data_IF_698139510476
#
_entry.id   IF_698139510476
#
_cell.length_a   1.000
_cell.length_b   1.000
_cell.length_c   1.000
_cell.angle_alpha   90.00
_cell.angle_beta   90.00
_cell.angle_gamma   90.00
#
_symmetry.space_group_name_H-M   'P 1'
#
loop_
_entity.id
_entity.type
_entity.pdbx_description
1 polymer ?
#
# COMPACT_ATOMS: atom_id res chain seq x y z
N UNK A 1 -3.60 -20.99 9.68
CA UNK A 1 -4.09 -21.62 8.45
C UNK A 1 -2.79 -22.12 8.14
N UNK A 2 -1.97 -23.31 8.09
CA UNK A 2 -0.76 -23.68 8.04
C UNK A 2 0.21 -23.67 6.61
N UNK A 3 0.36 -22.53 6.13
CA UNK A 3 1.29 -23.05 5.21
C UNK A 3 2.27 -23.58 5.63
N UNK A 4 2.47 -24.85 4.54
CA UNK A 4 3.70 -26.01 4.48
C UNK A 4 5.05 -25.51 3.64
N UNK A 5 5.87 -25.14 3.94
CA UNK A 5 6.97 -24.54 3.08
C UNK A 5 8.15 -25.95 3.10
N UNK A 6 8.53 -26.81 2.15
CA UNK A 6 9.58 -27.46 1.86
C UNK A 6 11.20 -26.74 1.39
N UNK A 7 12.25 -27.04 1.93
CA UNK A 7 13.41 -26.96 0.69
C UNK A 7 13.90 -28.01 -0.14
N UNK A 8 14.38 -28.12 -1.49
CA UNK A 8 14.61 -29.58 -1.91
C UNK A 8 16.03 -29.18 -2.94
N UNK A 9 16.68 -29.38 -2.82
CA UNK A 9 18.29 -29.08 -3.36
C UNK A 9 17.66 -30.18 -4.98
N UNK A 10 16.60 -29.73 -5.57
CA UNK A 10 16.01 -30.46 -7.03
C UNK A 10 16.76 -29.32 -7.92
N UNK A 11 17.34 -30.15 -9.02
CA UNK A 11 17.86 -28.87 -9.95
C UNK A 11 18.49 -29.24 -11.45
N UNK A 12 18.00 -30.62 -11.51
CA UNK A 12 17.86 -31.67 -12.80
C UNK A 12 16.38 -31.51 -12.72
N UNK A 13 15.76 -31.69 -14.31
CA UNK A 13 14.26 -31.57 -14.39
C UNK A 13 13.80 -33.42 -14.32
N UNK A 14 15.13 -34.43 -14.44
CA UNK A 14 14.42 -35.63 -13.32
C UNK A 14 13.84 -35.54 -12.02
N UNK A 15 14.67 -34.73 -11.18
CA UNK A 15 14.78 -34.92 -9.59
C UNK A 15 13.73 -33.44 -9.43
N UNK A 16 13.07 -32.64 -10.24
CA UNK A 16 12.16 -31.48 -10.03
C UNK A 16 11.03 -32.03 -10.41
N UNK A 17 10.95 -33.22 -11.52
CA UNK A 17 9.99 -34.10 -11.55
C UNK A 17 9.34 -34.84 -10.16
N UNK A 18 10.64 -35.21 -10.06
CA UNK A 18 10.36 -36.53 -8.66
C UNK A 18 9.73 -35.77 -7.18
N UNK A 19 10.40 -34.69 -7.12
CA UNK A 19 9.93 -33.98 -5.73
C UNK A 19 8.70 -33.48 -5.99
N UNK A 20 7.91 -32.60 -7.60
CA UNK A 20 6.75 -32.06 -7.11
C UNK A 20 5.89 -33.47 -7.39
N UNK A 21 6.06 -34.36 -7.72
CA UNK A 21 4.72 -35.71 -8.04
C UNK A 21 5.13 -35.96 -6.71
N UNK A 22 5.98 -36.25 -5.74
CA UNK A 22 5.85 -36.38 -4.18
C UNK A 22 4.96 -35.22 -3.38
N UNK A 23 5.45 -34.28 -3.63
CA UNK A 23 4.38 -33.15 -2.94
C UNK A 23 3.21 -33.05 -3.65
N UNK A 24 2.96 -33.87 -4.83
CA UNK A 24 1.35 -33.64 -4.46
C UNK A 24 1.13 -34.90 -4.40
N UNK A 25 1.66 -35.90 -4.08
CA UNK A 25 1.05 -37.18 -3.34
C UNK A 25 0.56 -36.29 -1.75
N UNK A 26 1.15 -35.37 -1.27
CA UNK A 26 0.63 -34.69 -0.13
C UNK A 26 -0.77 -34.07 0.00
N UNK A 27 -0.98 -33.90 -1.34
CA UNK A 27 -2.28 -33.34 -1.75
C UNK A 27 -2.56 -31.49 -1.10
N UNK A 28 -1.80 -30.74 -1.43
CA UNK A 28 -1.77 -29.28 -0.98
C UNK A 28 -3.12 -28.63 -2.03
N UNK A 29 -3.86 -27.44 -1.38
CA UNK A 29 -4.91 -27.34 -2.19
C UNK A 29 -4.54 -26.52 -3.19
N UNK A 30 -2.74 -26.03 -2.77
CA UNK A 30 -2.23 -25.43 -4.41
C UNK A 30 -0.80 -26.17 -4.20
N UNK A 31 0.01 -26.15 -4.83
CA UNK A 31 1.38 -26.50 -5.09
C UNK A 31 2.40 -25.14 -6.03
N UNK A 32 2.78 -24.55 -4.86
CA UNK A 32 3.87 -23.58 -5.14
C UNK A 32 5.22 -23.84 -5.41
N UNK A 33 5.98 -23.53 -6.74
CA UNK A 33 7.29 -23.75 -6.72
C UNK A 33 7.84 -21.74 -6.65
N UNK A 34 8.97 -21.84 -5.82
CA UNK A 34 10.14 -21.11 -6.23
C UNK A 34 11.27 -21.91 -6.85
N UNK A 35 11.47 -21.44 -8.43
CA UNK A 35 12.58 -22.03 -8.55
C UNK A 35 13.47 -21.44 -8.54
N UNK A 36 14.87 -21.83 -9.00
CA UNK A 36 15.98 -21.05 -9.32
C UNK A 36 17.02 -22.35 -9.90
N UNK A 37 17.32 -21.69 -11.60
CA UNK A 37 17.91 -22.61 -12.46
C UNK A 37 19.08 -22.45 -12.04
N UNK A 38 19.99 -23.57 -12.29
CA UNK A 38 21.29 -23.64 -12.30
C UNK A 38 22.16 -24.03 -13.90
N UNK A 39 23.18 -23.04 -13.61
CA UNK A 39 24.03 -22.63 -14.98
C UNK A 39 22.81 -22.12 -15.90
N UNK A 40 23.66 -21.18 -17.26
CA UNK A 40 23.24 -21.06 -18.17
C UNK A 40 23.31 -22.16 -19.17
N UNK A 41 24.57 -22.79 -19.34
CA UNK A 41 24.32 -23.78 -20.14
C UNK A 41 22.82 -25.07 -20.04
N UNK A 42 22.98 -24.88 -18.64
CA UNK A 42 21.91 -26.27 -18.67
C UNK A 42 20.56 -25.75 -18.46
N UNK A 43 20.20 -24.48 -18.32
CA UNK A 43 18.80 -23.78 -18.78
C UNK A 43 18.64 -23.98 -19.89
N UNK A 44 19.26 -23.75 -21.10
CA UNK A 44 19.43 -23.45 -22.51
C UNK A 44 18.97 -24.71 -23.05
N UNK A 45 19.62 -25.93 -22.83
CA UNK A 45 19.56 -27.61 -23.21
C UNK A 45 18.68 -28.20 -22.75
N UNK A 46 18.04 -27.62 -21.52
CA UNK A 46 16.77 -29.01 -20.52
C UNK A 46 15.63 -27.41 -20.61
N UNK A 47 15.94 -26.09 -21.09
CA UNK A 47 14.41 -25.54 -20.89
C UNK A 47 13.05 -26.44 -21.07
N UNK A 48 13.02 -27.07 -22.38
CA UNK A 48 11.20 -28.16 -22.55
C UNK A 48 11.59 -29.18 -21.39
N UNK A 49 12.68 -29.48 -21.03
CA UNK A 49 12.15 -30.91 -19.71
C UNK A 49 12.07 -30.21 -18.42
N UNK A 50 12.66 -28.86 -18.00
CA UNK A 50 12.27 -28.77 -16.91
C UNK A 50 10.76 -27.62 -17.24
N UNK A 51 10.66 -27.52 -18.09
CA UNK A 51 8.74 -27.06 -18.92
C UNK A 51 7.83 -28.17 -18.41
N UNK A 52 8.41 -29.17 -18.74
CA UNK A 52 7.49 -30.62 -18.29
C UNK A 52 7.24 -30.53 -16.66
N UNK A 53 8.50 -30.34 -16.42
CA UNK A 53 8.42 -31.28 -15.22
C UNK A 53 7.95 -30.31 -14.40
N UNK A 54 7.77 -28.92 -14.58
CA UNK A 54 7.27 -28.00 -13.91
C UNK A 54 5.54 -27.44 -14.02
N UNK A 55 5.58 -28.65 -14.84
CA UNK A 55 3.78 -28.50 -15.00
C UNK A 55 2.93 -29.44 -13.70
N UNK A 56 3.37 -29.89 -13.07
CA UNK A 56 3.24 -30.46 -11.81
C UNK A 56 2.53 -29.27 -10.41
N UNK A 57 3.53 -28.09 -11.00
CA UNK A 57 3.03 -26.94 -9.84
C UNK A 57 1.85 -25.97 -10.31
N UNK A 58 0.84 -25.72 -9.58
CA UNK A 58 0.01 -24.36 -9.90
C UNK A 58 0.24 -23.33 -10.14
N UNK A 59 1.61 -22.85 -9.53
CA UNK A 59 2.58 -21.79 -9.97
C UNK A 59 3.88 -22.28 -9.44
N UNK A 60 4.30 -21.19 -10.63
CA UNK A 60 5.65 -21.36 -11.02
C UNK A 60 6.55 -19.82 -11.12
N UNK A 61 7.27 -19.87 -9.50
CA UNK A 61 8.23 -18.21 -9.76
C UNK A 61 9.36 -18.64 -9.60
N UNK A 62 10.12 -18.26 -11.19
CA UNK A 62 11.63 -18.10 -11.51
C UNK A 62 12.43 -17.25 -11.26
N UNK A 63 13.28 -17.53 -10.40
CA UNK A 63 14.48 -16.55 -9.96
C UNK A 63 15.30 -16.56 -11.32
N UNK A 64 16.43 -15.42 -11.24
CA UNK A 64 17.65 -15.43 -11.67
C UNK A 64 18.40 -16.33 -11.35
N UNK A 65 18.77 -16.52 -12.67
CA UNK A 65 19.98 -17.88 -13.45
C UNK A 65 21.01 -17.92 -12.09
N UNK A 66 21.03 -19.19 -10.97
CA UNK A 66 22.45 -19.16 -10.39
C UNK A 66 23.11 -19.59 -11.25
N UNK A 67 24.87 -18.65 -11.85
CA UNK A 67 25.58 -19.01 -12.78
C UNK A 67 26.54 -20.42 -12.31
N UNK A 68 27.07 -20.72 -11.33
CA UNK A 68 27.84 -21.46 -10.61
C UNK A 68 29.10 -21.36 -11.62
N UNK A 69 29.79 -19.97 -11.61
CA UNK A 69 30.73 -19.71 -12.40
C UNK A 69 30.75 -19.26 -14.01
N UNK A 70 29.81 -19.98 -14.37
CA UNK A 70 29.09 -19.44 -15.52
C UNK A 70 30.00 -18.33 -16.23
N UNK A 71 29.51 -17.70 -17.55
CA UNK A 71 29.49 -16.58 -18.25
C UNK A 71 28.14 -16.44 -18.33
N UNK A 72 27.25 -15.27 -18.38
CA UNK A 72 25.93 -15.19 -19.53
C UNK A 72 26.02 -15.55 -20.68
N UNK A 73 25.21 -16.49 -21.65
CA UNK A 73 24.79 -17.18 -22.70
C UNK A 73 23.52 -15.94 -23.09
N UNK A 74 24.19 -15.06 -23.98
CA UNK A 74 22.70 -14.39 -24.89
C UNK A 74 21.47 -14.86 -24.97
N UNK A 75 20.73 -14.45 -24.56
CA UNK A 75 19.36 -14.67 -24.79
C UNK A 75 18.85 -15.62 -23.91
N UNK A 76 19.63 -16.27 -22.81
CA UNK A 76 19.32 -17.24 -21.94
C UNK A 76 19.15 -16.42 -20.50
N UNK A 77 17.87 -16.53 -19.95
CA UNK A 77 17.02 -15.64 -18.75
C UNK A 77 16.07 -16.50 -18.03
N UNK A 78 16.06 -16.10 -17.11
CA UNK A 78 14.50 -17.03 -15.78
C UNK A 78 13.48 -16.90 -17.09
N UNK A 79 13.66 -16.40 -17.77
CA UNK A 79 12.41 -15.80 -19.20
C UNK A 79 12.02 -17.39 -19.86
N UNK A 80 13.62 -17.91 -19.91
CA UNK A 80 13.66 -18.95 -20.71
C UNK A 80 13.04 -20.16 -20.06
N UNK A 81 12.80 -19.99 -18.56
CA UNK A 81 11.93 -21.47 -17.63
C UNK A 81 10.43 -21.09 -18.18
N UNK A 82 10.13 -20.12 -18.03
CA UNK A 82 8.99 -19.80 -17.31
C UNK A 82 8.37 -19.63 -18.84
N UNK A 83 8.64 -19.28 -20.30
CA UNK A 83 8.32 -19.48 -21.67
C UNK A 83 8.28 -20.88 -21.94
N UNK A 84 9.35 -21.77 -21.56
CA UNK A 84 9.14 -23.43 -21.68
C UNK A 84 7.91 -24.21 -21.02
N UNK A 85 7.78 -23.47 -19.61
CA UNK A 85 6.47 -23.68 -18.63
C UNK A 85 4.95 -23.49 -19.32
N UNK A 86 5.28 -22.02 -19.81
CA UNK A 86 4.32 -21.84 -20.95
C UNK A 86 3.44 -22.57 -21.94
N UNK A 87 4.49 -23.31 -22.88
CA UNK A 87 4.72 -23.90 -24.18
C UNK A 87 4.50 -25.67 -23.58
N UNK A 88 4.35 -26.04 -22.31
CA UNK A 88 4.30 -27.16 -22.17
C UNK A 88 2.96 -27.68 -21.35
N UNK A 89 2.23 -26.33 -21.10
CA UNK A 89 1.13 -26.73 -20.33
C UNK A 89 -0.28 -25.27 -20.05
N UNK A 90 -0.65 -25.78 -18.65
CA UNK A 90 -1.00 -24.11 -18.19
C UNK A 90 -0.82 -23.89 -16.82
N UNK A 91 0.60 -24.44 -16.36
CA UNK A 91 0.91 -23.85 -15.16
C UNK A 91 1.21 -22.47 -14.88
N UNK A 92 0.95 -21.70 -14.40
CA UNK A 92 1.40 -20.06 -14.30
C UNK A 92 2.60 -19.61 -13.90
N UNK A 93 3.26 -19.23 -14.63
CA UNK A 93 4.47 -18.96 -14.53
C UNK A 93 5.17 -17.43 -14.53
N UNK A 94 6.05 -17.27 -13.83
CA UNK A 94 6.65 -15.82 -14.17
C UNK A 94 7.73 -15.61 -13.22
N UNK A 95 8.59 -14.41 -13.53
CA UNK A 95 10.11 -14.09 -12.99
C UNK A 95 9.79 -13.48 -12.16
N UNK A 96 10.62 -13.70 -11.32
CA UNK A 96 10.88 -12.47 -9.89
C UNK A 96 11.74 -11.89 -9.51
N UNK A 97 13.02 -12.12 -10.35
CA UNK A 97 13.88 -11.87 -10.48
C UNK A 97 15.35 -12.26 -9.59
N UNK A 98 16.02 -11.40 -8.91
CA UNK A 98 16.93 -12.18 -8.16
C UNK A 98 16.60 -12.51 -6.71
N UNK A 99 16.73 -13.65 -6.43
CA UNK A 99 16.47 -14.26 -4.75
C UNK A 99 16.10 -13.77 -4.13
N UNK A 100 17.68 -12.75 -3.51
CA UNK A 100 17.37 -11.60 -2.56
C UNK A 100 15.85 -10.80 -2.50
N UNK A 101 14.84 -11.06 -3.42
CA UNK A 101 13.66 -9.81 -3.67
C UNK A 101 12.14 -11.32 -3.93
N UNK A 102 12.71 -12.00 -4.12
CA UNK A 102 11.83 -13.65 -4.66
C UNK A 102 10.70 -13.76 -3.93
N UNK A 103 11.34 -13.59 -2.19
CA UNK A 103 10.02 -13.57 -1.40
C UNK A 103 8.78 -12.69 -1.10
N UNK A 104 9.15 -11.45 -1.40
CA UNK A 104 8.19 -10.75 -1.50
C UNK A 104 6.86 -10.90 -2.56
N UNK A 105 7.33 -11.44 -3.51
CA UNK A 105 6.22 -11.65 -4.74
C UNK A 105 5.59 -13.75 -4.32
N UNK A 106 6.57 -14.06 -3.97
CA UNK A 106 6.12 -15.68 -3.44
C UNK A 106 5.61 -15.41 -2.56
N UNK A 107 5.71 -14.64 -1.21
CA UNK A 107 4.94 -14.71 -0.17
C UNK A 107 3.57 -13.56 -0.39
N UNK A 108 3.65 -12.81 -1.11
CA UNK A 108 2.25 -12.19 -1.44
C UNK A 108 1.48 -13.06 -1.73
N UNK A 109 1.48 -14.05 -2.87
CA UNK A 109 0.89 -14.99 -3.52
C UNK A 109 0.43 -16.22 -2.81
N UNK A 110 0.78 -16.26 -1.38
CA UNK A 110 0.62 -17.59 -1.07
C UNK A 110 -0.69 -17.23 -0.56
N UNK A 111 -1.26 -18.35 0.00
CA UNK A 111 -2.76 -18.61 0.78
C UNK A 111 -2.74 -19.68 1.51
N UNK A 112 -3.65 -19.49 2.49
CA UNK A 112 -3.63 -20.79 3.58
C UNK A 112 -4.20 -21.79 2.45
N UNK A 113 -2.97 -22.89 3.24
CA UNK A 113 -3.40 -24.70 2.26
C UNK A 113 -2.41 -24.63 1.15
N UNK A 114 -1.54 -23.40 1.35
CA UNK A 114 -0.32 -23.82 0.21
C UNK A 114 0.67 -24.74 0.45
N UNK A 115 1.53 -25.53 -0.48
CA UNK A 115 2.46 -25.97 -0.15
C UNK A 115 3.42 -25.33 -1.16
N UNK A 116 4.43 -24.40 -0.42
CA UNK A 116 5.78 -23.53 -1.28
C UNK A 116 6.70 -24.87 -1.43
N UNK A 117 7.36 -25.30 -1.93
CA UNK A 117 8.55 -25.63 -2.36
C UNK A 117 9.52 -24.62 -3.26
N UNK A 118 10.72 -24.24 -2.46
CA UNK A 118 11.51 -23.92 -3.10
C UNK A 118 12.67 -25.10 -3.84
N UNK A 119 13.13 -24.99 -4.76
CA UNK A 119 13.52 -25.73 -5.45
C UNK A 119 14.76 -25.40 -6.36
N UNK A 120 16.17 -25.91 -6.89
CA UNK A 120 16.94 -25.69 -7.34
C UNK A 120 18.37 -25.32 -6.75
N UNK A 121 19.50 -24.79 -7.52
CA UNK A 121 20.59 -25.16 -6.50
C UNK A 121 21.31 -23.38 -6.49
N UNK A 122 22.10 -23.02 -5.78
CA UNK A 122 22.16 -21.93 -4.60
C UNK A 122 21.59 -21.54 -3.45
N UNK A 123 21.30 -20.16 -3.64
CA UNK A 123 20.27 -19.85 -2.09
C UNK A 123 18.88 -19.56 -2.33
N UNK A 124 17.99 -19.99 -2.96
CA UNK A 124 16.73 -20.13 -3.68
C UNK A 124 15.89 -20.71 -2.01
N UNK A 125 16.56 -21.14 -0.46
CA UNK A 125 16.09 -21.55 0.59
C UNK A 125 15.66 -20.26 1.12
N UNK A 126 16.56 -19.12 0.77
CA UNK A 126 16.26 -18.02 1.70
C UNK A 126 14.90 -17.34 1.71
N UNK A 127 14.56 -17.86 0.36
CA UNK A 127 12.72 -17.43 -0.29
C UNK A 127 12.06 -17.78 1.06
N UNK A 128 11.91 -19.25 0.89
CA UNK A 128 11.09 -20.00 2.08
C UNK A 128 11.50 -19.78 3.51
N UNK A 129 12.73 -19.61 3.67
CA UNK A 129 13.34 -19.53 5.25
C UNK A 129 12.63 -17.77 5.79
N UNK A 130 13.04 -16.84 4.84
CA UNK A 130 11.97 -15.35 5.11
C UNK A 130 10.74 -15.52 5.17
N UNK A 131 9.80 -16.45 4.18
CA UNK A 131 8.40 -16.31 4.46
C UNK A 131 8.16 -17.18 5.57
N UNK A 132 8.80 -18.12 5.48
CA UNK A 132 8.57 -18.85 7.58
C UNK A 132 8.28 -17.74 8.71
N UNK A 133 9.50 -17.15 8.53
CA UNK A 133 9.99 -16.11 9.65
C UNK A 133 8.74 -14.86 9.83
N UNK A 134 8.38 -14.90 8.54
CA UNK A 134 7.62 -13.46 8.73
C UNK A 134 6.12 -13.46 8.60
N UNK A 135 5.94 -15.08 7.80
CA UNK A 135 4.45 -15.49 8.44
C UNK A 135 4.14 -15.87 9.68
N UNK A 136 5.15 -16.39 10.54
CA UNK A 136 5.00 -16.69 12.47
C UNK A 136 4.63 -15.38 12.74
N UNK A 137 5.42 -14.26 12.58
CA UNK A 137 4.71 -13.07 13.13
C UNK A 137 3.19 -12.57 12.72
N UNK A 138 3.11 -12.66 11.65
CA UNK A 138 1.28 -12.69 11.02
C UNK A 138 0.39 -13.59 12.04
N UNK A 139 1.18 -15.01 11.93
CA UNK A 139 0.09 -15.39 12.49
C UNK A 139 -0.37 -15.65 13.69
N UNK A 140 0.84 -14.95 14.72
CA UNK A 140 0.93 -14.45 16.24
C UNK A 140 0.18 -13.10 16.46
N UNK A 141 -0.09 -12.18 16.06
CA UNK A 141 -0.73 -11.20 15.58
C UNK A 141 -2.60 -11.42 15.39
N UNK A 142 -2.17 -12.42 14.24
CA UNK A 142 -3.79 -12.89 13.69
C UNK A 142 -4.57 -13.51 14.87
N UNK A 143 -3.73 -14.41 15.78
CA UNK A 143 -4.32 -15.52 16.44
C UNK A 143 -4.22 -14.37 18.16
N UNK A 144 -3.64 -13.41 18.23
CA UNK A 144 -3.92 -12.40 19.49
C UNK A 144 -5.44 -11.77 19.22
N UNK A 145 -5.49 -11.25 17.42
CA UNK A 145 -6.96 -10.42 17.47
C UNK A 145 -8.27 -10.85 17.59
N UNK A 146 -7.50 -12.53 16.97
CA UNK A 146 -9.11 -13.52 16.93
C UNK A 146 -9.31 -14.40 18.06
N UNK A 147 -8.53 -14.45 19.27
CA UNK A 147 -8.58 -15.31 20.36
C UNK A 147 -9.81 -14.05 21.35
N UNK A 148 -10.36 -13.52 21.09
CA UNK A 148 -10.91 -12.79 22.22
C UNK A 148 -12.40 -12.86 20.99
N UNK A 149 -12.80 -13.46 20.04
CA UNK A 149 -13.54 -13.56 18.96
C UNK A 149 -14.92 -14.63 19.48
N UNK A 150 -16.41 -13.70 19.92
CA UNK A 150 -17.52 -14.70 20.28
C UNK A 150 -17.85 -15.42 18.94
N UNK A 151 -17.97 -14.86 18.12
CA UNK A 151 -17.87 -15.37 16.34
C UNK A 151 -16.35 -15.66 15.55
N UNK A 152 -16.55 -16.87 15.33
CA UNK A 152 -15.91 -17.83 15.05
C UNK A 152 -15.72 -17.33 12.95
N UNK A 153 -16.60 -17.00 12.58
CA UNK A 153 -16.96 -16.74 11.32
C UNK A 153 -16.47 -15.47 11.14
N UNK A 154 -16.40 -14.09 12.11
CA UNK A 154 -15.99 -13.42 11.47
C UNK A 154 -14.33 -12.72 11.78
N UNK A 155 -13.53 -12.46 11.62
CA UNK A 155 -12.06 -12.62 12.14
C UNK A 155 -12.44 -10.92 12.16
N UNK A 156 -11.62 -10.29 12.98
CA UNK A 156 -11.71 -8.74 14.05
C UNK A 156 -10.34 -7.98 13.45
N UNK A 157 -9.48 -8.99 13.00
CA UNK A 157 -8.84 -8.50 11.48
C UNK A 157 -7.87 -9.45 10.60
N UNK A 158 -7.38 -9.14 9.34
CA UNK A 158 -7.08 -9.57 8.70
C UNK A 158 -5.63 -9.26 8.74
N UNK A 159 -4.41 -9.67 7.51
CA UNK A 159 -3.49 -9.94 7.18
C UNK A 159 -2.73 -10.25 5.84
N UNK A 160 -1.71 -10.08 5.38
CA UNK A 160 -0.88 -10.32 4.28
C UNK A 160 0.62 -10.12 4.44
N UNK A 161 1.05 -10.90 3.76
CA UNK A 161 2.58 -10.64 3.78
C UNK A 161 2.70 -9.81 2.50
N UNK A 162 4.05 -8.56 2.63
CA UNK A 162 4.38 -8.39 1.26
C UNK A 162 3.74 -7.51 -0.06
N UNK A 163 2.30 -7.07 1.18
CA UNK A 163 1.39 -6.26 0.11
C UNK A 163 1.93 -5.64 -0.55
N UNK A 164 1.40 -4.81 -2.01
CA UNK A 164 2.16 -3.96 -2.41
C UNK A 164 1.30 -2.78 -2.46
N UNK A 165 2.13 -1.82 -1.77
CA UNK A 165 1.55 -0.40 -1.66
C UNK A 165 1.17 0.75 -3.00
N UNK A 166 1.58 -0.31 -3.75
CA UNK A 166 0.72 0.63 -4.96
C UNK A 166 -1.03 0.21 -5.13
N UNK A 167 -1.24 -0.93 -4.34
CA UNK A 167 -2.70 -1.32 -4.92
C UNK A 167 -3.62 -0.49 -3.66
N UNK A 168 -2.46 0.45 -3.13
CA UNK A 168 -3.23 0.98 -1.67
C UNK A 168 -2.79 2.53 -1.39
N UNK A 169 -2.20 3.46 -2.20
CA UNK A 169 -2.20 4.21 -2.82
C UNK A 169 -2.65 5.03 -4.27
N UNK A 170 -3.17 6.26 -4.24
CA UNK A 170 -4.16 7.06 -5.21
C UNK A 170 -3.32 7.48 -6.35
N UNK A 171 -2.17 7.10 -6.52
CA UNK A 171 -0.68 7.39 -7.56
C UNK A 171 -0.80 6.30 -7.94
N UNK A 172 -0.74 4.58 -7.25
CA UNK A 172 -0.55 3.40 -7.47
C UNK A 172 0.81 2.89 -7.71
N UNK A 173 1.52 3.62 -6.75
CA UNK A 173 2.91 3.77 -6.84
C UNK A 173 3.17 3.03 -5.25
N UNK A 174 4.54 2.11 -5.19
CA UNK A 174 4.97 1.22 -3.66
C UNK A 174 4.82 0.01 -4.13
N UNK A 175 6.51 -0.24 -3.24
CA UNK A 175 6.79 -1.59 -3.27
C UNK A 175 6.36 -2.44 -1.82
N UNK A 176 6.37 -3.25 -1.62
CA UNK A 176 5.55 -4.38 -0.44
C UNK A 176 5.52 -3.30 0.83
N UNK A 177 4.53 -3.81 1.82
CA UNK A 177 4.42 -3.91 2.97
C UNK A 177 4.59 -5.17 3.70
N UNK A 178 5.77 -5.14 4.43
CA UNK A 178 6.29 -6.45 4.98
C UNK A 178 4.84 -7.33 5.85
N UNK A 179 4.11 -6.42 6.65
CA UNK A 179 3.30 -6.85 7.20
C UNK A 179 2.05 -5.89 7.04
N UNK A 180 1.14 -6.55 6.25
CA UNK A 180 -0.04 -5.64 6.17
C UNK A 180 -1.07 -6.44 6.40
N UNK A 181 -1.87 -4.57 7.49
CA UNK A 181 -2.87 -5.22 8.54
C UNK A 181 -3.78 -4.88 8.82
N UNK A 182 -5.15 -5.09 8.49
CA UNK A 182 -6.52 -4.61 8.84
C UNK A 182 -7.46 -4.91 9.52
N UNK A 183 -7.53 -4.04 10.60
CA UNK A 183 -7.93 -4.56 11.99
C UNK A 183 -9.76 -3.82 11.41
N UNK A 184 -10.52 -4.74 12.12
CA UNK A 184 -12.01 -3.87 11.93
C UNK A 184 -12.86 -3.86 13.02
N UNK A 185 -11.82 -3.18 14.18
CA UNK A 185 -12.27 -2.32 15.31
C UNK A 185 -11.29 -1.94 16.09
N UNK A 186 -11.65 -1.25 17.64
CA UNK A 186 -10.83 -0.43 17.95
C UNK A 186 -9.59 -1.38 19.09
N UNK A 187 -10.57 -2.30 19.61
CA UNK A 187 -9.86 -3.78 20.27
C UNK A 187 -8.64 -4.42 19.64
N UNK A 188 -8.90 -4.67 18.02
CA UNK A 188 -7.69 -5.32 17.44
C UNK A 188 -6.88 -4.44 16.92
N UNK A 189 -7.23 -3.24 16.46
CA UNK A 189 -6.19 -2.09 16.49
C UNK A 189 -4.99 -2.05 17.63
N UNK A 190 -5.42 -1.52 18.82
CA UNK A 190 -4.96 -1.17 20.10
C UNK A 190 -4.36 -2.98 20.31
N UNK A 191 -4.35 -3.84 20.11
CA UNK A 191 -3.98 -4.92 20.26
C UNK A 191 -2.59 -5.33 19.20
N UNK A 192 -2.75 -4.93 18.26
CA UNK A 192 -2.00 -5.01 17.23
C UNK A 192 -1.05 -4.14 17.30
N UNK A 193 -0.88 -2.53 17.65
CA UNK A 193 -0.45 -1.43 18.02
C UNK A 193 0.36 -2.00 19.15
N UNK A 194 -0.21 -2.32 20.22
CA UNK A 194 0.33 -2.93 21.50
C UNK A 194 1.54 -3.97 21.42
N UNK A 195 1.17 -5.03 20.30
CA UNK A 195 2.06 -6.29 20.10
C UNK A 195 2.96 -5.59 19.17
N UNK A 196 3.30 -4.38 18.55
CA UNK A 196 4.31 -4.20 17.51
C UNK A 196 5.33 -3.44 18.32
N UNK A 197 4.79 -2.53 19.33
CA UNK A 197 5.27 -1.51 20.35
C UNK A 197 6.44 -2.88 21.26
N UNK A 198 5.48 -3.79 21.68
CA UNK A 198 6.74 -4.69 22.72
C UNK A 198 7.65 -5.21 22.30
N UNK A 199 7.76 -5.21 20.95
CA UNK A 199 8.24 -6.43 20.14
C UNK A 199 9.41 -5.33 19.27
N UNK A 200 8.97 -4.04 19.58
CA UNK A 200 9.58 -3.19 18.69
C UNK A 200 9.69 -3.27 17.08
N UNK A 201 8.67 -3.92 16.64
CA UNK A 201 8.24 -3.96 15.12
C UNK A 201 8.16 -2.27 14.71
N UNK A 202 8.88 -1.79 13.75
CA UNK A 202 8.39 -0.21 13.06
C UNK A 202 6.80 -0.19 12.83
N UNK A 203 5.87 0.55 12.97
CA UNK A 203 4.15 0.40 12.56
C UNK A 203 3.94 2.00 11.70
N UNK A 204 3.67 1.79 11.21
CA UNK A 204 2.99 2.88 10.11
C UNK A 204 1.35 2.61 10.18
N UNK A 205 0.32 3.93 10.31
CA UNK A 205 -1.16 3.69 10.26
C UNK A 205 -0.81 4.53 8.74
N UNK A 206 -1.56 3.95 7.61
CA UNK A 206 -2.32 4.52 6.73
C UNK A 206 -4.23 4.11 6.52
N UNK A 207 -4.42 5.58 6.15
CA UNK A 207 -5.78 5.58 5.43
C UNK A 207 -5.60 5.11 3.57
N UNK A 208 -6.43 6.02 3.13
CA UNK A 208 -6.21 5.53 1.35
C UNK A 208 -5.01 5.78 0.49
N UNK A 209 -3.65 6.33 1.20
CA UNK A 209 -2.64 6.62 0.79
C UNK A 209 -3.08 7.61 -0.24
N UNK A 210 -3.71 8.68 0.05
CA UNK A 210 -3.99 9.54 -1.30
C UNK A 210 -3.01 11.11 -0.73
N UNK A 211 -2.01 10.89 0.30
CA UNK A 211 -1.21 11.80 0.64
C UNK A 211 0.16 11.03 0.52
N UNK A 212 0.64 9.72 -0.20
CA UNK A 212 1.77 8.55 0.17
C UNK A 212 2.15 8.73 -1.27
N UNK A 213 3.27 8.58 -1.18
CA UNK A 213 4.54 8.33 -2.40
C UNK A 213 5.28 7.10 -1.54
N UNK A 214 4.99 6.01 -1.58
CA UNK A 214 5.99 4.99 -1.14
C UNK A 214 6.76 3.98 -1.70
N UNK A 215 8.51 4.73 -1.15
CA UNK A 215 9.23 3.82 -2.33
C UNK A 215 9.27 2.85 -2.83
N UNK A 216 9.83 1.89 -4.13
CA UNK A 216 9.77 1.09 -4.60
C UNK A 216 10.22 -0.57 -3.84
N UNK A 217 11.36 -0.20 -2.53
CA UNK A 217 11.94 -0.89 -1.59
C UNK A 217 10.75 -1.30 -1.06
N UNK A 218 9.68 -0.47 -0.67
CA UNK A 218 8.47 -0.46 0.27
C UNK A 218 8.85 -0.29 1.59
N UNK A 219 8.06 -1.06 2.59
CA UNK A 219 8.18 -0.40 4.25
C UNK A 219 8.18 -1.47 4.76
N UNK A 220 9.03 -1.47 5.72
CA UNK A 220 9.69 -2.62 6.57
C UNK A 220 8.35 -2.59 7.94
N UNK A 221 8.28 -3.47 8.21
CA UNK A 221 7.63 -3.65 9.82
C UNK A 221 6.25 -3.68 9.05
N UNK A 222 5.18 -2.90 10.59
CA UNK A 222 3.48 -3.35 10.58
C UNK A 222 3.38 -2.25 9.95
N UNK A 223 2.13 -2.38 8.56
CA UNK A 223 1.42 -1.07 7.39
C UNK A 223 0.30 -1.28 8.04
N UNK A 224 -0.46 -0.81 9.04
CA UNK A 224 -1.90 -1.08 9.36
C UNK A 224 -2.57 -0.28 8.74
N UNK A 225 -3.94 -1.08 8.28
CA UNK A 225 -5.04 -0.16 7.44
C UNK A 225 -6.18 -0.19 8.25
N UNK A 226 -6.78 0.74 9.16
CA UNK A 226 -8.51 0.37 9.76
C UNK A 226 -8.94 0.62 8.79
N UNK A 227 -9.95 -0.38 8.69
CA UNK A 227 -10.84 -0.76 7.81
C UNK A 227 -12.05 -1.68 8.35
N UNK A 228 -13.16 -0.98 7.35
CA UNK A 228 -14.42 -2.22 8.20
C UNK A 228 -14.83 -1.84 9.09
N UNK A 229 -15.94 -2.22 10.25
CA UNK A 229 -16.35 -2.63 10.83
C UNK A 229 -16.78 -0.87 11.73
N UNK A 230 -16.43 -1.01 12.81
CA UNK A 230 -16.52 0.53 13.53
C UNK A 230 -15.34 1.80 12.69
N UNK A 231 -14.14 1.61 12.18
CA UNK A 231 -13.45 2.22 11.46
C UNK A 231 -14.29 2.80 10.25
N UNK A 232 -15.53 2.29 9.52
CA UNK A 232 -16.37 2.75 8.31
C UNK A 232 -17.28 3.40 8.88
N UNK A 233 -17.44 3.57 9.69
CA UNK A 233 -19.00 3.66 10.32
C UNK A 233 -18.67 5.25 10.47
N UNK A 234 -20.64 5.81 9.75
CA UNK A 234 -20.61 6.81 9.88
C UNK A 234 -22.40 6.75 10.50
N UNK A 235 -22.81 7.37 11.38
CA UNK A 235 -23.60 7.58 11.83
C UNK A 235 -23.82 9.52 12.31
N UNK A 236 -25.55 9.29 12.46
CA UNK A 236 -25.74 11.13 12.71
C UNK A 236 -26.71 10.76 13.83
N UNK A 237 -26.35 11.37 15.01
CA UNK A 237 -26.73 11.86 16.17
C UNK A 237 -27.27 13.27 16.31
N UNK A 238 -28.53 13.80 16.03
CA UNK A 238 -29.06 15.24 16.27
C UNK A 238 -28.21 15.64 14.65
N UNK A 239 -27.25 17.24 15.16
CA UNK A 239 -26.69 17.72 14.36
C UNK A 239 -25.29 17.57 14.22
N UNK A 240 -24.83 16.15 14.97
CA UNK A 240 -23.33 15.87 15.28
C UNK A 240 -23.40 14.33 14.52
N UNK A 241 -22.33 14.82 13.48
CA UNK A 241 -21.96 13.61 12.55
C UNK A 241 -20.80 12.50 13.37
N UNK A 242 -20.68 11.29 13.18
CA UNK A 242 -19.58 10.85 14.27
C UNK A 242 -19.46 9.75 12.92
N UNK A 243 -17.91 9.85 13.11
CA UNK A 243 -17.45 8.56 11.82
C UNK A 243 -16.17 7.84 12.08
N UNK A 244 -15.68 7.22 11.91
CA UNK A 244 -14.51 5.91 12.21
C UNK A 244 -13.28 6.83 11.54
N UNK A 245 -12.42 6.16 11.57
CA UNK A 245 -11.34 7.02 10.99
C UNK A 245 -11.02 6.26 9.32
N UNK A 246 -11.14 4.90 9.52
CA UNK A 246 -11.38 4.48 8.42
C UNK A 246 -11.98 5.24 7.04
N UNK A 247 -13.51 6.02 7.68
CA UNK A 247 -14.29 6.16 7.17
C UNK A 247 -13.80 7.37 5.99
N UNK A 248 -14.54 7.18 4.57
CA UNK A 248 -14.07 7.79 3.28
C UNK A 248 -14.96 9.22 3.31
N UNK A 249 -14.26 10.09 3.66
CA UNK A 249 -14.98 11.58 3.49
C UNK A 249 -15.81 12.11 2.44
N UNK A 250 -15.81 11.77 1.49
CA UNK A 250 -17.45 11.21 0.57
C UNK A 250 -18.63 10.22 1.13
N UNK A 251 -18.32 9.62 1.80
CA UNK A 251 -19.38 8.37 2.42
C UNK A 251 -19.67 9.74 3.66
N UNK A 252 -18.80 10.43 3.97
CA UNK A 252 -19.41 11.46 5.68
C UNK A 252 -20.08 12.50 5.29
N UNK A 253 -19.61 13.29 4.02
CA UNK A 253 -20.52 14.17 3.10
C UNK A 253 -21.77 13.32 2.34
N UNK A 254 -22.01 12.36 2.30
CA UNK A 254 -23.10 11.76 1.56
C UNK A 254 -23.86 11.83 2.39
N UNK A 255 -23.41 10.99 3.77
CA UNK A 255 -24.39 10.50 5.27
C UNK A 255 -25.22 11.87 5.70
N UNK A 256 -24.27 13.13 5.79
CA UNK A 256 -24.66 14.63 6.14
C UNK A 256 -25.75 14.70 5.21
N UNK A 257 -25.55 14.92 3.98
CA UNK A 257 -26.63 15.41 3.05
C UNK A 257 -27.39 14.15 2.89
N UNK A 258 -27.73 12.88 3.02
CA UNK A 258 -29.20 11.95 2.79
C UNK A 258 -29.73 12.63 4.94
N UNK A 259 -28.91 13.33 5.68
CA UNK A 259 -29.88 13.71 6.68
C UNK A 259 -30.32 15.03 7.13
N UNK A 260 -29.93 15.49 5.98
CA UNK A 260 -30.83 17.19 5.76
C UNK A 260 -29.44 18.15 6.43
N UNK A 261 -28.51 17.61 6.83
CA UNK A 261 -27.06 18.31 7.40
C UNK A 261 -26.48 18.79 5.98
N UNK A 262 -26.05 20.44 6.19
CA UNK A 262 -24.40 20.79 6.16
C UNK A 262 -23.33 20.93 6.56
N UNK A 263 -22.43 21.54 5.91
CA UNK A 263 -20.93 22.00 6.05
C UNK A 263 -20.01 20.41 5.81
N UNK A 264 -20.41 19.88 5.30
CA UNK A 264 -19.89 18.57 4.90
C UNK A 264 -19.02 18.44 3.63
N UNK A 265 -19.79 19.39 2.75
CA UNK A 265 -19.65 19.43 1.37
C UNK A 265 -18.11 18.99 0.41
N UNK A 266 -17.19 19.74 0.98
CA UNK A 266 -15.62 20.23 1.12
C UNK A 266 -15.19 18.95 0.92
N UNK A 267 -15.70 17.69 1.70
CA UNK A 267 -15.18 16.54 1.92
C UNK A 267 -15.47 15.75 0.76
N UNK A 268 -16.44 16.32 -0.03
CA UNK A 268 -17.00 15.23 -1.40
C UNK A 268 -15.99 15.14 -2.45
N UNK A 269 -14.94 16.53 -2.62
CA UNK A 269 -13.77 16.50 -3.35
C UNK A 269 -12.58 15.65 -3.02
N UNK A 270 -12.38 15.59 -1.69
CA UNK A 270 -11.39 14.78 -1.09
C UNK A 270 -11.02 13.50 -1.25
N UNK A 271 -10.14 13.54 -1.50
CA UNK A 271 -9.76 11.74 -2.08
C UNK A 271 -8.63 11.30 -0.52
N UNK A 272 -9.34 10.62 0.46
CA UNK A 272 -9.24 10.68 1.44
C UNK A 272 -10.20 10.14 2.52
N UNK A 273 -9.85 9.57 3.84
CA UNK A 273 -10.59 9.05 4.76
C UNK A 273 -10.36 10.23 5.78
N UNK A 274 -11.19 9.69 7.29
CA UNK A 274 -11.10 10.31 8.38
C UNK A 274 -9.97 10.76 9.09
N UNK A 275 -9.27 9.76 8.82
CA UNK A 275 -8.12 9.43 10.11
C UNK A 275 -7.04 10.41 9.21
N UNK A 276 -6.91 10.17 7.88
CA UNK A 276 -6.05 10.70 6.87
C UNK A 276 -6.14 12.50 6.62
N UNK A 277 -7.29 13.08 7.42
CA UNK A 277 -8.26 14.37 7.61
C UNK A 277 -7.82 14.54 8.70
N UNK A 278 -7.88 14.22 9.98
CA UNK A 278 -7.40 14.18 10.82
C UNK A 278 -6.47 14.71 11.44
N UNK A 279 -5.09 13.50 10.92
CA UNK A 279 -3.52 13.59 10.70
C UNK A 279 -2.99 14.91 10.00
N UNK A 280 -3.81 14.72 8.94
CA UNK A 280 -2.80 16.50 7.59
C UNK A 280 -3.88 17.58 8.16
N UNK A 281 -5.21 17.76 9.41
CA UNK A 281 -5.60 19.05 9.28
C UNK A 281 -6.28 19.18 7.69
N UNK A 282 -6.68 17.86 6.98
CA UNK A 282 -6.88 18.13 5.68
C UNK A 282 -7.93 19.56 5.76
N UNK A 283 -7.83 20.27 4.39
CA UNK A 283 -8.94 21.65 3.75
C UNK A 283 -8.91 21.60 2.60
N UNK A 284 -10.17 21.99 2.14
CA UNK A 284 -10.73 22.72 0.97
C UNK A 284 -11.88 23.71 0.62
N UNK A 285 -11.78 24.40 0.28
CA UNK A 285 -12.78 25.84 -0.27
C UNK A 285 -12.83 26.18 1.12
N UNK A 286 -11.69 27.16 1.49
CA UNK A 286 -11.61 27.77 2.71
C UNK A 286 -11.92 27.04 4.15
N UNK A 287 -12.21 25.82 4.10
CA UNK A 287 -12.37 24.86 5.33
C UNK A 287 -11.67 23.70 5.40
N UNK A 288 -11.37 23.66 7.05
CA UNK A 288 -10.30 22.29 7.46
C UNK A 288 -10.46 21.47 8.42
N UNK A 289 -10.32 20.61 8.36
CA UNK A 289 -11.06 19.57 9.67
C UNK A 289 -11.56 19.89 10.77
N UNK A 290 -10.18 20.19 11.43
CA UNK A 290 -10.19 21.04 12.51
C UNK A 290 -11.43 21.91 12.85
N UNK A 291 -12.03 22.60 12.09
CA UNK A 291 -12.95 24.00 12.20
C UNK A 291 -14.08 22.97 12.42
N UNK A 292 -14.09 22.05 12.46
CA UNK A 292 -15.94 21.10 13.10
C UNK A 292 -15.63 20.16 13.39
N UNK A 293 -14.43 19.53 13.82
CA UNK A 293 -14.48 18.67 15.02
C UNK A 293 -15.01 19.28 16.38
N UNK A 294 -15.74 18.23 17.11
CA UNK A 294 -16.02 18.69 18.22
C UNK A 294 -15.29 17.89 19.62
N UNK A 295 -14.51 16.44 18.71
CA UNK A 295 -13.89 15.74 19.47
C UNK A 295 -12.93 14.63 18.66
N UNK A 296 -12.27 13.83 19.19
CA UNK A 296 -11.59 12.94 18.75
C UNK A 296 -11.48 12.03 19.17
N UNK A 297 -11.74 10.88 19.17
CA UNK A 297 -11.26 9.36 20.04
C UNK A 297 -9.77 8.52 19.50
N UNK A 298 -8.71 8.47 20.42
CA UNK A 298 -7.63 8.30 20.32
C UNK A 298 -7.20 6.66 20.67
N UNK A 299 -6.33 6.09 20.13
CA UNK A 299 -5.43 5.20 21.01
C UNK A 299 -4.60 6.00 21.26
N UNK A 300 -4.12 5.82 22.84
CA UNK A 300 -3.02 6.95 23.17
C UNK A 300 -1.92 6.08 23.19
N UNK A 301 -0.09 6.76 23.44
CA UNK A 301 1.09 6.14 23.40
C UNK A 301 1.21 5.01 24.59
N UNK A 302 0.40 4.96 25.75
CA UNK A 302 -0.03 4.38 26.92
C UNK A 302 -0.93 2.81 26.14
N UNK A 303 -1.67 2.60 25.28
CA UNK A 303 -2.32 1.69 24.24
C UNK A 303 -4.19 1.99 25.34
N UNK A 304 -4.05 3.06 25.68
CA UNK A 304 -5.73 3.54 26.01
C UNK A 304 -6.47 4.03 25.33
N UNK A 305 -7.56 3.73 25.05
CA UNK A 305 -8.61 4.44 24.37
C UNK A 305 -8.91 5.91 25.29
N UNK A 306 -8.73 6.88 24.72
CA UNK A 306 -9.38 8.06 25.12
C UNK A 306 -10.07 9.39 24.03
N UNK A 307 -11.13 9.76 24.92
CA UNK A 307 -11.49 10.79 23.78
C UNK A 307 -10.60 12.38 24.11
N UNK A 308 -10.59 13.05 23.34
CA UNK A 308 -10.47 14.48 23.94
C UNK A 308 -11.14 15.40 23.13
N UNK A 309 -11.41 16.77 23.41
CA UNK A 309 -12.33 17.96 22.91
C UNK A 309 -11.16 18.50 21.68
N UNK A 310 -11.81 19.61 20.78
CA UNK A 310 -10.83 20.04 19.94
C UNK A 310 -9.88 20.95 20.69
N UNK A 311 -10.35 21.51 21.36
CA UNK A 311 -9.56 22.62 22.58
C UNK A 311 -8.45 22.05 23.21
N UNK A 312 -8.56 20.63 23.15
CA UNK A 312 -7.31 20.19 24.12
C UNK A 312 -6.21 19.43 22.83
N UNK A 313 -6.61 19.62 21.16
CA UNK A 313 -5.76 19.08 20.01
C UNK A 313 -5.15 20.32 19.31
N UNK A 314 -3.87 20.27 19.69
CA UNK A 314 -3.25 21.64 18.72
C UNK A 314 -3.10 21.21 17.26
N UNK A 315 -3.91 22.31 16.39
CA UNK A 315 -3.66 21.95 15.20
C UNK A 315 -3.18 23.05 14.55
N UNK A 316 -2.66 22.75 13.15
CA UNK A 316 -1.88 23.31 12.27
C UNK A 316 -2.18 23.39 11.09
N UNK A 317 -2.38 24.29 9.64
CA UNK A 317 -1.77 23.97 8.79
C UNK A 317 -1.22 23.11 8.20
N UNK A 318 -1.91 21.63 7.39
CA UNK A 318 -1.72 20.64 7.12
C UNK A 318 -0.84 19.66 8.06
N UNK A 319 -0.90 19.93 9.69
CA UNK A 319 -0.28 18.83 10.52
C UNK A 319 -1.00 18.97 11.74
N UNK A 320 -1.25 17.97 12.28
CA UNK A 320 -1.68 17.87 13.67
C UNK A 320 -0.19 16.97 14.43
N UNK A 321 0.36 17.82 15.23
CA UNK A 321 1.43 17.01 15.70
C UNK A 321 0.88 15.69 17.13
N UNK A 322 -0.29 15.60 17.78
CA UNK A 322 -0.18 14.99 18.49
C UNK A 322 -1.01 13.57 17.66
N UNK A 323 -1.24 13.69 16.84
CA UNK A 323 -1.56 12.72 15.67
C UNK A 323 -0.59 11.59 15.15
N UNK A 324 0.53 12.71 15.63
CA UNK A 324 2.12 11.25 14.95
C UNK A 324 2.22 10.06 16.11
N UNK A 325 1.87 10.66 17.30
CA UNK A 325 1.99 8.92 18.27
C UNK A 325 1.35 8.93 19.12
N UNK A 326 -0.48 9.57 18.78
CA UNK A 326 -1.79 8.94 19.37
C UNK A 326 -2.09 8.77 17.76
N UNK A 327 -2.70 7.78 17.80
CA UNK A 327 -4.32 7.15 16.46
C UNK A 327 -5.05 7.45 16.88
N UNK A 328 -5.90 8.76 15.67
CA UNK A 328 -6.98 8.64 15.72
C UNK A 328 -8.13 7.45 15.04
N UNK A 329 -8.76 7.13 15.79
CA UNK A 329 -9.84 6.00 15.95
C UNK A 329 -11.53 6.26 15.45
N UNK A 330 -11.85 7.41 15.69
CA UNK A 330 -13.08 8.24 15.05
C UNK A 330 -13.39 9.53 15.80
N UNK A 331 -14.07 10.38 15.33
CA UNK A 331 -14.21 11.84 15.31
C UNK A 331 -16.00 11.81 15.64
N UNK A 332 -15.87 13.24 15.88
CA UNK A 332 -17.42 13.89 16.45
C UNK A 332 -17.20 15.23 15.47
N UNK A 333 -18.15 15.45 14.63
CA UNK A 333 -17.89 16.70 14.00
C UNK A 333 -19.48 17.00 13.99
N UNK A 334 -19.28 18.74 14.02
CA UNK A 334 -20.41 19.99 14.20
C UNK A 334 -21.18 19.78 12.61
N UNK A 335 -22.63 19.77 12.42
CA UNK A 335 -22.65 19.88 11.50
C UNK A 335 -24.23 21.01 11.69
N UNK A 336 -24.83 21.30 10.43
CA UNK A 336 -25.85 22.18 10.33
C UNK A 336 -27.03 21.71 9.91
N UNK A 337 -28.54 22.14 10.21
CA UNK A 337 -29.45 22.04 9.37
C UNK A 337 -29.36 22.57 7.93
N UNK A 338 -30.00 22.18 7.00
CA UNK A 338 -30.04 23.12 6.25
C UNK A 338 -31.17 22.57 5.06
N UNK A 339 -31.87 23.52 4.27
CA UNK A 339 -32.95 22.80 2.87
C UNK A 339 -31.67 21.70 1.68
N UNK A 340 -32.45 20.99 1.49
CA UNK A 340 -31.76 19.67 0.30
C UNK A 340 -31.42 20.85 -0.49
N UNK A 341 -32.13 21.69 -1.12
CA UNK A 341 -31.81 22.61 -2.73
C UNK A 341 -30.31 23.08 -2.03
N UNK A 342 -30.24 23.36 -1.26
CA UNK A 342 -28.97 24.40 -0.87
C UNK A 342 -27.37 23.21 -0.57
N UNK A 343 -28.01 22.09 0.04
CA UNK A 343 -27.45 20.77 -0.08
C UNK A 343 -26.76 20.79 -1.02
N UNK A 344 -27.81 20.20 -2.15
CA UNK A 344 -27.39 19.28 -3.61
C UNK A 344 -26.45 20.76 -4.10
N UNK A 345 -26.67 21.88 -3.47
CA UNK A 345 -26.06 23.07 -4.53
C UNK A 345 -24.33 22.89 -4.30
N UNK A 346 -24.23 22.86 -3.46
CA UNK A 346 -22.95 22.94 -2.57
C UNK A 346 -22.22 21.47 -2.99
N UNK A 347 -23.14 20.61 -3.03
CA UNK A 347 -22.35 19.50 -3.35
C UNK A 347 -21.59 19.26 -4.63
N UNK A 348 -22.88 19.93 -5.42
CA UNK A 348 -22.74 20.03 -6.93
C UNK A 348 -21.15 20.89 -6.98
N UNK A 349 -21.08 22.25 -6.68
CA UNK A 349 -20.18 22.85 -6.35
C UNK A 349 -18.96 22.42 -6.34
N UNK A 350 -18.54 21.28 -5.16
CA UNK A 350 -17.91 20.80 -4.48
C UNK A 350 -17.30 19.87 -5.80
N UNK A 351 -17.95 19.45 -6.22
CA UNK A 351 -17.81 18.22 -7.44
C UNK A 351 -17.31 18.51 -8.81
N UNK A 352 -18.07 20.09 -9.21
CA UNK A 352 -17.40 20.88 -9.71
C UNK A 352 -15.92 21.29 -10.34
N UNK A 353 -15.81 21.68 -8.93
CA UNK A 353 -14.83 22.47 -8.25
C UNK A 353 -13.15 21.64 -8.57
N UNK A 354 -13.38 20.17 -7.77
CA UNK A 354 -12.53 19.39 -8.31
C UNK A 354 -12.51 18.69 -9.85
N UNK A 355 -13.44 18.44 -10.35
CA UNK A 355 -13.42 18.12 -11.73
C UNK A 355 -12.47 19.32 -12.67
N UNK A 356 -12.83 20.09 -12.59
CA UNK A 356 -12.19 21.42 -13.42
C UNK A 356 -10.86 22.26 -13.34
N UNK A 357 -10.59 21.95 -12.02
CA UNK A 357 -9.18 21.71 -11.56
C UNK A 357 -8.06 21.31 -10.97
N UNK A 358 -8.48 20.03 -10.96
CA UNK A 358 -7.63 18.90 -10.68
C UNK A 358 -7.91 17.83 -11.73
N UNK A 359 -6.51 16.78 -11.76
CA UNK A 359 -6.35 16.10 -12.89
C UNK A 359 -7.58 14.61 -11.84
N UNK A 360 -8.22 13.84 -12.91
CA UNK A 360 -8.89 12.54 -12.53
C UNK A 360 -7.78 11.64 -12.62
N UNK A 361 -6.77 11.43 -13.28
CA UNK A 361 -5.09 10.52 -13.31
C UNK A 361 -4.99 10.08 -12.50
N UNK A 362 -4.44 9.03 -11.70
CA UNK A 362 -3.96 8.47 -10.16
C UNK A 362 -2.61 9.32 -9.86
N UNK A 363 -2.48 9.66 -8.72
CA UNK A 363 -1.78 11.45 -8.05
C UNK A 363 -1.62 10.89 -6.95
N UNK A 364 -0.84 11.40 -6.01
CA UNK A 364 -0.77 11.91 -4.82
C UNK A 364 -1.82 13.06 -3.78
N UNK A 365 -2.19 13.85 -5.03
CA UNK A 365 -2.40 15.49 -5.07
C UNK A 365 -1.74 16.23 -5.45
N UNK A 366 -1.45 17.31 -4.53
CA UNK A 366 -0.52 18.50 -4.45
C UNK A 366 0.91 17.77 -4.37
N UNK A 367 2.04 17.96 -5.22
CA UNK A 367 3.38 17.86 -4.23
C UNK A 367 3.99 18.53 -3.84
N UNK A 368 3.76 19.49 -3.86
CA UNK A 368 4.41 20.09 -3.44
C UNK A 368 3.53 22.06 -2.36
N UNK A 369 3.94 21.95 -0.90
CA UNK A 369 3.68 22.72 -0.48
C UNK A 369 3.54 24.24 -0.91
N UNK A 370 2.76 25.05 -1.20
CA UNK A 370 2.91 26.14 -1.80
C UNK A 370 3.60 27.34 -1.08
N UNK A 371 4.80 28.03 -1.62
CA UNK A 371 5.84 28.47 -1.13
C UNK A 371 5.68 30.11 -1.02
N UNK A 372 5.84 30.57 0.31
CA UNK A 372 5.53 32.19 0.17
C UNK A 372 5.05 33.11 -0.90
N UNK A 373 6.14 33.27 -2.10
CA UNK A 373 6.18 33.96 -3.02
C UNK A 373 5.11 33.53 -4.42
N UNK A 374 4.73 32.26 -4.49
CA UNK A 374 3.73 32.10 -5.50
C UNK A 374 2.93 31.08 -5.14
N UNK A 375 1.96 30.65 -5.54
CA UNK A 375 1.55 28.95 -5.70
C UNK A 375 2.51 28.22 -6.48
N UNK A 376 2.18 27.07 -5.44
CA UNK A 376 3.58 25.83 -6.38
C UNK A 376 2.95 25.51 -7.85
N UNK A 377 1.46 25.09 -8.09
CA UNK A 377 1.36 24.71 -9.33
C UNK A 377 1.54 25.94 -10.44
N UNK A 378 1.71 27.29 -10.17
CA UNK A 378 1.65 28.53 -11.09
C UNK A 378 3.39 28.65 -11.76
N UNK A 379 4.14 28.40 -10.43
CA UNK A 379 5.42 28.66 -10.44
C UNK A 379 5.89 27.17 -11.40
N UNK A 380 5.30 26.04 -11.14
CA UNK A 380 5.94 25.32 -12.17
C UNK A 380 5.24 25.35 -13.50
N UNK A 381 4.12 25.51 -13.26
CA UNK A 381 3.41 26.04 -15.42
C UNK A 381 4.53 27.23 -15.51
N UNK A 382 5.07 28.46 -15.34
CA UNK A 382 5.58 29.17 -14.88
C UNK A 382 6.90 29.12 -15.72
N UNK A 383 7.55 27.75 -15.22
CA UNK A 383 8.91 26.98 -15.40
C UNK A 383 8.65 26.04 -16.66
N UNK A 384 7.76 26.37 -17.89
CA UNK A 384 6.93 25.46 -18.46
C UNK A 384 7.48 23.77 -18.62
N UNK A 385 6.93 23.56 -17.21
CA UNK A 385 7.05 22.01 -16.80
C UNK A 385 6.03 20.79 -16.88
N UNK A 386 5.18 21.45 -17.25
CA UNK A 386 3.73 20.57 -17.94
C UNK A 386 4.55 19.36 -18.68
N UNK A 387 3.64 18.52 -18.95
CA UNK A 387 3.97 17.23 -19.63
C UNK A 387 5.24 17.02 -19.42
N UNK A 388 6.19 17.20 -18.70
CA UNK A 388 7.79 17.05 -18.16
C UNK A 388 7.36 15.68 -17.79
N UNK A 389 8.44 14.62 -18.17
CA UNK A 389 8.04 13.22 -17.51
C UNK A 389 9.40 12.45 -17.23
N UNK A 390 9.48 11.57 -16.51
CA UNK A 390 10.48 10.39 -16.29
C UNK A 390 10.13 9.06 -15.85
N UNK A 391 10.40 8.23 -16.93
CA UNK A 391 9.81 6.81 -16.97
C UNK A 391 8.23 6.82 -17.88
N UNK A 392 7.55 6.79 -16.54
CA UNK A 392 5.84 6.76 -17.02
C UNK A 392 5.07 8.10 -15.77
N UNK A 393 6.18 8.51 -14.97
CA UNK A 393 5.37 9.65 -14.57
C UNK A 393 5.46 10.71 -14.98
N UNK A 394 4.47 12.00 -14.83
CA UNK A 394 3.77 13.63 -15.82
C UNK A 394 3.59 13.85 -15.16
N UNK A 395 4.35 15.62 -15.32
CA UNK A 395 3.34 16.82 -14.61
C UNK A 395 2.35 16.81 -15.55
N UNK A 396 0.90 17.05 -14.52
CA UNK A 396 0.16 17.20 -15.45
C UNK A 396 -0.18 18.17 -16.13
N UNK A 397 -0.98 18.30 -16.91
CA UNK A 397 -1.77 19.23 -18.59
C UNK A 397 -2.53 20.28 -17.42
N UNK A 398 -3.39 19.87 -16.48
CA UNK A 398 -4.45 20.20 -16.14
C UNK A 398 -3.87 21.00 -14.85
N UNK A 399 -2.81 20.86 -13.86
CA UNK A 399 -2.22 21.34 -12.92
C UNK A 399 -0.83 20.84 -12.52
N UNK A 400 -0.15 22.10 -12.57
CA UNK A 400 1.30 22.22 -12.70
C UNK A 400 2.06 21.53 -10.92
N UNK A 401 1.34 21.43 -10.02
CA UNK A 401 1.34 20.90 -8.72
C UNK A 401 1.10 19.39 -8.81
N UNK A 402 0.15 18.32 -9.84
CA UNK A 402 0.11 17.50 -9.55
C UNK A 402 1.21 16.47 -10.65
N UNK A 403 1.68 15.42 -9.83
CA UNK A 403 2.24 14.49 -10.71
C UNK A 403 1.24 13.27 -11.26
N UNK A 404 0.65 12.31 -11.95
CA UNK A 404 0.36 11.96 -12.75
C UNK A 404 0.66 10.33 -12.60
N UNK A 405 0.39 9.46 -12.33
CA UNK A 405 0.67 8.24 -13.50
C UNK A 405 0.38 7.21 -14.40
N UNK A 406 0.72 7.57 -15.76
CA UNK A 406 0.21 7.59 -17.35
C UNK A 406 0.56 5.62 -16.94
N UNK A 407 0.66 4.84 -15.91
CA UNK A 407 0.33 3.47 -16.07
C UNK A 407 1.85 3.17 -15.72
N UNK A 408 1.63 2.21 -14.64
CA UNK A 408 2.83 1.45 -14.16
C UNK A 408 4.28 2.16 -13.75
N UNK A 409 4.14 3.47 -13.68
CA UNK A 409 4.83 3.97 -12.55
C UNK A 409 5.65 3.60 -11.79
N UNK A 410 6.91 3.77 -11.48
CA UNK A 410 7.79 3.24 -10.22
C UNK A 410 7.40 4.55 -9.27
N UNK A 411 7.84 4.91 -7.59
CA UNK A 411 8.13 5.88 -7.08
C UNK A 411 8.89 6.15 -7.15
N UNK A 412 10.64 5.81 -8.10
CA UNK A 412 11.33 6.25 -8.21
C UNK A 412 11.47 7.27 -9.46
N UNK A 413 10.55 7.27 -10.52
CA UNK A 413 9.99 8.02 -12.11
C UNK A 413 9.45 9.38 -10.94
N UNK A 414 8.46 8.83 -10.01
CA UNK A 414 8.15 10.34 -9.29
C UNK A 414 8.87 11.27 -8.87
N UNK A 415 9.64 10.53 -8.06
CA UNK A 415 11.23 10.66 -7.15
C UNK A 415 11.80 11.78 -8.21
N UNK A 416 12.52 11.25 -9.46
CA UNK A 416 13.01 12.35 -9.77
C UNK A 416 12.28 13.32 -10.68
N UNK A 417 11.20 13.36 -11.18
CA UNK A 417 10.42 13.97 -11.28
C UNK A 417 10.50 15.30 -10.62
N UNK A 418 10.05 15.14 -9.07
CA UNK A 418 9.95 15.75 -8.20
C UNK A 418 11.71 16.40 -7.98
N UNK A 419 12.79 15.79 -8.53
CA UNK A 419 13.94 16.43 -8.08
C UNK A 419 14.82 17.39 -8.95
N UNK A 420 14.26 17.02 -10.64
CA UNK A 420 13.33 17.90 -11.63
C UNK A 420 13.15 19.31 -11.34
N UNK A 421 11.77 19.15 -10.68
CA UNK A 421 11.05 20.07 -10.44
C UNK A 421 12.06 21.18 -9.57
N UNK A 422 12.47 21.07 -8.25
CA UNK A 422 13.00 21.26 -7.57
C UNK A 422 14.59 22.04 -8.19
N UNK A 423 15.13 21.34 -9.09
CA UNK A 423 16.23 21.99 -9.40
C UNK A 423 15.79 22.98 -9.95
N UNK A 424 15.16 22.90 -11.33
CA UNK A 424 14.67 24.26 -12.05
C UNK A 424 14.14 25.25 -11.59
N UNK A 425 13.10 24.95 -10.12
CA UNK A 425 13.06 26.25 -9.22
C UNK A 425 13.93 26.66 -8.64
N UNK A 426 14.79 25.74 -7.91
CA UNK A 426 15.95 26.75 -7.72
C UNK A 426 17.08 27.52 -8.16
N UNK A 427 17.39 27.19 -10.02
CA UNK A 427 18.05 27.46 -10.58
C UNK A 427 17.45 28.91 -11.52
N UNK A 428 16.32 29.17 -11.84
CA UNK A 428 15.56 30.35 -12.44
C UNK A 428 15.10 30.90 -11.79
N UNK A 429 14.43 30.71 -10.57
CA UNK A 429 13.74 31.55 -9.60
C UNK A 429 14.51 31.66 -8.27
N UNK A 430 15.73 31.00 -7.88
CA UNK A 430 15.78 30.95 -6.80
C UNK A 430 14.43 30.24 -5.29
N UNK A 431 13.48 29.86 -5.79
CA UNK A 431 12.92 29.44 -4.98
C UNK A 431 12.82 27.97 -4.44
N UNK A 432 12.91 27.13 -3.11
CA UNK A 432 12.80 26.35 -2.59
C UNK A 432 11.75 25.28 -2.30
N UNK A 433 11.40 24.68 -3.08
CA UNK A 433 10.35 23.89 -2.74
C UNK A 433 10.04 23.28 -1.93
N UNK A 434 9.43 22.49 -0.69
CA UNK A 434 9.20 21.30 0.29
C UNK A 434 7.82 21.21 -0.83
N UNK A 435 8.10 19.48 -0.43
CA UNK A 435 6.74 18.63 -0.63
C UNK A 435 5.73 18.32 0.09
N UNK A 436 4.38 18.57 -0.08
CA UNK A 436 3.71 17.82 0.87
C UNK A 436 3.26 16.77 0.65
N UNK A 437 3.57 15.88 -0.40
CA UNK A 437 3.32 14.61 -0.45
C UNK A 437 4.24 13.57 0.39
N UNK A 438 4.11 12.98 1.17
CA UNK A 438 4.69 12.18 2.58
C UNK A 438 5.41 10.81 1.42
N UNK A 439 6.97 11.64 1.37
CA UNK A 439 7.49 10.30 0.79
C UNK A 439 8.09 9.34 1.81
N UNK A 440 7.90 7.84 1.98
CA UNK A 440 7.78 6.95 2.77
C UNK A 440 8.88 5.95 2.07
N UNK A 441 9.12 5.05 2.87
CA UNK A 441 9.69 3.38 2.94
C UNK A 441 11.29 3.70 2.44
N UNK A 442 11.55 2.37 1.64
CA UNK A 442 13.07 2.41 1.45
C UNK A 442 13.44 2.46 0.15
N UNK A 443 14.47 3.09 -0.86
CA UNK A 443 14.91 2.79 -2.14
C UNK A 443 15.09 1.14 -2.32
N UNK A 444 15.38 0.03 -1.66
CA UNK A 444 15.99 -0.91 -1.35
C UNK A 444 15.25 -1.12 -0.19
N UNK A 445 14.70 -2.54 -0.05
CA UNK A 445 14.02 -3.71 1.19
C UNK A 445 15.37 -4.23 1.84
N UNK A 446 15.75 -3.44 3.08
CA UNK A 446 17.07 -4.65 4.06
C UNK A 446 16.48 -4.74 5.18
N UNK A 447 16.80 -6.03 5.53
CA UNK A 447 16.13 -7.10 6.51
C UNK A 447 17.40 -6.88 7.67
#
# INVERSE_FOLDING_TARGET
PKLRIIDDYGHHPTEVAATLQTARSLKPERLIVAFQPHRYSRTQKLADDFGKALQAADHVFVTDIYPASELPIEGVTAQTIVDAVQSNGNARAEVVGPVKWGHHTVGNALQPGDLLITLGAGNVHEIGTKIARDMTIIEEMMRLCNERSEDVDQPKANAKLYEPMSRHTTILCGGPAQFWLEPHGFDAFSQLVRYCRERGIPQRIVGRGSNLLVRDGGIRGAVIHPTGGEFSDVRVEGDVIIAGAGARFKKLASVAAAHGLTGMEWMEGIPGNVGGGLRMNAGAMGIETFDQVISVTFLDEDGEIRERSNDEIVSYYRSVPELRRNFALSAKFQAEAASPELIAQRMEESKQKRRTSQPIAASAGCIFKNPEEMPAGMLVDALGLKEASVGKAQVSTEHGNFIVNRGKAKAADVLGLIDDIRRKAKSERDITMETEVQIIGEDEFTF
#
